data_IF_123784494952
#
_entry.id   IF_123784494952
#
_cell.length_a   1.000
_cell.length_b   1.000
_cell.length_c   1.000
_cell.angle_alpha   90.00
_cell.angle_beta   90.00
_cell.angle_gamma   90.00
#
_symmetry.space_group_name_H-M   'P 1'
#
loop_
_entity.id
_entity.type
_entity.pdbx_description
1 polymer ?
#
# COMPACT_ATOMS: atom_id res chain seq x y z
N UNK A 1 6.32 18.94 6.71
CA UNK A 1 7.03 19.06 8.29
C UNK A 1 7.26 17.72 8.69
N UNK A 2 8.57 17.09 8.38
CA UNK A 2 9.12 15.96 9.17
C UNK A 2 9.65 17.03 10.58
N UNK A 3 9.00 15.94 11.52
CA UNK A 3 9.16 16.32 12.75
C UNK A 3 10.95 15.05 12.90
N UNK A 4 11.91 15.86 13.28
CA UNK A 4 13.35 14.80 13.87
C UNK A 4 12.61 14.26 15.07
N UNK A 5 12.29 12.85 15.05
CA UNK A 5 11.72 12.36 16.26
C UNK A 5 12.66 12.81 17.51
N UNK A 6 12.05 13.72 17.97
CA UNK A 6 13.03 14.28 19.20
C UNK A 6 13.02 13.68 20.38
N UNK A 7 14.35 13.53 21.26
CA UNK A 7 14.50 12.97 22.67
C UNK A 7 13.18 12.53 23.55
N UNK A 8 12.12 13.26 22.95
CA UNK A 8 11.09 12.73 23.73
C UNK A 8 10.48 11.37 22.90
N UNK A 9 10.49 11.18 21.81
CA UNK A 9 10.35 9.73 21.27
C UNK A 9 11.03 8.75 21.93
N UNK A 10 11.88 8.37 21.35
CA UNK A 10 13.27 7.48 21.97
C UNK A 10 12.86 7.41 23.76
N UNK A 11 12.78 8.67 24.47
CA UNK A 11 12.06 8.76 25.97
C UNK A 11 11.36 7.41 26.29
N UNK A 12 9.84 7.99 25.73
CA UNK A 12 8.58 7.02 25.45
C UNK A 12 9.16 5.50 25.21
N UNK A 13 9.63 5.30 23.94
CA UNK A 13 9.37 4.16 23.49
C UNK A 13 10.22 3.11 24.47
N UNK A 14 11.14 3.83 25.35
CA UNK A 14 12.32 3.11 26.10
C UNK A 14 11.28 2.63 27.48
N UNK A 15 10.50 4.03 27.92
CA UNK A 15 9.62 3.79 28.87
C UNK A 15 8.20 2.67 28.56
N UNK A 16 8.09 2.22 27.13
CA UNK A 16 6.85 1.23 26.87
C UNK A 16 7.92 0.10 27.02
N UNK A 17 8.87 -0.21 26.84
CA UNK A 17 9.91 -1.32 27.35
C UNK A 17 10.00 -1.75 25.48
N UNK A 18 10.43 -0.95 24.63
CA UNK A 18 11.26 -1.03 23.74
C UNK A 18 12.54 -0.74 23.70
N UNK A 19 12.97 -2.09 23.19
CA UNK A 19 14.93 -1.69 23.12
C UNK A 19 15.56 -1.54 22.07
N UNK A 20 16.24 -0.57 21.79
CA UNK A 20 17.27 0.29 20.83
C UNK A 20 17.69 -0.78 20.25
N UNK A 21 17.81 -0.95 18.55
CA UNK A 21 18.61 -1.61 17.90
C UNK A 21 19.58 -0.63 17.79
N UNK A 22 21.06 -1.44 16.93
CA UNK A 22 21.93 -0.42 16.35
C UNK A 22 21.44 0.42 15.76
N UNK A 23 22.40 1.71 16.00
CA UNK A 23 22.49 2.80 14.86
C UNK A 23 22.71 2.83 14.12
N UNK A 24 22.21 3.58 12.82
CA UNK A 24 22.25 3.72 11.32
C UNK A 24 22.33 4.68 10.58
N UNK A 25 23.23 4.69 9.58
CA UNK A 25 23.57 5.91 9.02
C UNK A 25 21.96 6.36 7.98
N UNK A 26 21.63 7.05 7.74
CA UNK A 26 20.44 7.42 6.99
C UNK A 26 21.34 8.31 5.93
N UNK A 27 21.65 7.79 4.54
CA UNK A 27 21.88 8.51 3.36
C UNK A 27 20.70 8.55 2.49
N UNK A 28 20.54 10.01 1.69
CA UNK A 28 20.35 9.83 0.48
C UNK A 28 20.99 10.58 -0.82
N UNK A 29 20.60 10.88 -1.63
CA UNK A 29 21.10 11.38 -3.47
C UNK A 29 19.55 11.76 -3.45
N UNK A 30 20.22 12.90 -4.63
CA UNK A 30 19.28 13.08 -5.71
C UNK A 30 19.25 12.38 -6.83
N UNK A 31 18.57 11.57 -7.37
CA UNK A 31 18.54 10.87 -8.73
C UNK A 31 19.64 11.66 -9.72
N UNK A 32 19.16 13.03 -9.49
CA UNK A 32 20.03 13.23 -11.14
C UNK A 32 21.36 13.66 -10.62
N UNK A 33 21.63 13.32 -9.67
CA UNK A 33 23.73 13.35 -8.91
C UNK A 33 24.42 12.07 -8.83
N UNK A 34 22.99 10.97 -9.19
CA UNK A 34 23.71 9.73 -8.92
C UNK A 34 24.07 9.66 -10.69
N UNK A 35 25.54 8.50 -10.92
CA UNK A 35 26.28 8.43 -11.77
C UNK A 35 25.23 7.52 -12.58
N UNK A 36 25.20 7.83 -14.15
CA UNK A 36 24.41 6.84 -14.72
C UNK A 36 25.50 5.00 -14.64
N UNK A 37 24.57 4.04 -14.74
CA UNK A 37 25.42 3.01 -15.11
C UNK A 37 24.35 2.13 -16.51
N UNK A 38 25.07 1.25 -17.33
CA UNK A 38 24.71 0.58 -18.04
C UNK A 38 24.02 -0.84 -17.53
N UNK A 39 23.83 -1.10 -16.46
CA UNK A 39 23.12 -2.41 -15.82
C UNK A 39 21.35 -2.10 -15.62
N UNK A 40 21.05 -3.02 -16.54
CA UNK A 40 19.59 -2.74 -16.31
C UNK A 40 19.12 -3.99 -15.26
N UNK A 41 18.05 -3.09 -14.75
CA UNK A 41 17.04 -3.79 -13.56
C UNK A 41 15.97 -4.25 -14.66
N UNK A 42 15.50 -5.83 -13.70
CA UNK A 42 13.85 -6.50 -13.86
C UNK A 42 13.17 -6.36 -13.00
N UNK A 43 11.83 -5.96 -12.93
CA UNK A 43 11.25 -6.32 -11.86
C UNK A 43 10.18 -7.09 -11.55
N UNK A 44 10.01 -8.33 -13.10
CA UNK A 44 9.41 -9.60 -12.95
C UNK A 44 10.08 -10.82 -11.00
N UNK A 45 9.71 -10.18 -10.44
CA UNK A 45 9.54 -11.45 -9.64
C UNK A 45 8.24 -12.37 -9.73
N UNK A 46 7.14 -11.65 -10.01
CA UNK A 46 5.50 -12.30 -10.27
C UNK A 46 5.87 -13.19 -11.29
N UNK A 47 5.55 -14.46 -11.32
CA UNK A 47 5.72 -15.10 -12.63
C UNK A 47 7.20 -16.02 -13.15
N UNK A 48 7.93 -15.34 -12.60
CA UNK A 48 9.22 -16.65 -12.63
C UNK A 48 8.89 -17.62 -11.94
N UNK A 49 9.57 -19.24 -13.04
CA UNK A 49 9.60 -20.08 -12.96
C UNK A 49 10.03 -20.53 -10.85
N UNK A 50 9.51 -21.19 -10.56
CA UNK A 50 9.28 -21.58 -9.19
C UNK A 50 11.16 -21.51 -8.55
N UNK A 51 11.94 -22.47 -9.46
CA UNK A 51 13.35 -22.58 -9.32
C UNK A 51 14.13 -21.04 -9.37
N UNK A 52 13.74 -20.10 -9.67
CA UNK A 52 14.01 -18.65 -10.26
C UNK A 52 13.74 -17.85 -8.83
N UNK A 53 12.54 -18.25 -8.09
CA UNK A 53 12.37 -17.78 -7.13
C UNK A 53 13.25 -18.07 -5.78
N UNK A 54 13.16 -19.42 -5.91
CA UNK A 54 14.26 -19.98 -4.51
C UNK A 54 15.46 -19.51 -5.11
N UNK A 55 16.31 -19.20 -6.53
CA UNK A 55 17.32 -18.30 -5.91
C UNK A 55 17.13 -17.19 -5.53
N UNK A 56 16.37 -16.31 -6.06
CA UNK A 56 16.59 -14.69 -5.50
C UNK A 56 16.31 -14.78 -4.18
N UNK A 57 15.17 -15.76 -3.46
CA UNK A 57 15.19 -15.78 -2.18
C UNK A 57 16.57 -16.38 -1.32
N UNK A 58 17.31 -17.16 -2.10
CA UNK A 58 18.74 -17.66 -1.78
C UNK A 58 19.40 -16.49 -1.94
N UNK A 59 19.82 -15.52 -2.81
CA UNK A 59 20.48 -14.28 -3.08
C UNK A 59 20.72 -13.61 -2.00
N UNK A 60 18.94 -13.21 -1.67
CA UNK A 60 18.70 -12.13 -0.62
C UNK A 60 18.35 -13.46 1.08
N UNK A 61 18.52 -13.80 0.91
CA UNK A 61 19.33 -14.80 2.43
C UNK A 61 20.84 -14.10 2.56
N UNK A 62 21.42 -14.24 1.73
CA UNK A 62 22.72 -14.28 1.53
C UNK A 62 22.99 -12.74 1.85
N UNK A 63 22.45 -11.88 1.39
CA UNK A 63 22.94 -10.54 1.01
C UNK A 63 23.35 -9.88 2.60
N UNK A 64 24.81 -9.01 2.44
CA UNK A 64 25.15 -8.30 3.95
C UNK A 64 23.81 -7.22 4.47
N UNK A 65 24.36 -7.32 5.75
CA UNK A 65 22.71 -6.66 6.82
C UNK A 65 22.03 -5.86 5.85
N UNK A 66 20.92 -6.62 6.00
CA UNK A 66 19.51 -5.71 5.36
C UNK A 66 19.15 -5.32 6.17
N UNK A 67 18.60 -3.75 5.50
CA UNK A 67 17.38 -3.29 6.70
C UNK A 67 16.13 -4.12 6.82
N UNK A 68 15.66 -4.24 6.15
CA UNK A 68 14.22 -5.29 6.39
C UNK A 68 14.86 -6.61 4.80
N UNK A 69 14.40 -8.43 5.67
CA UNK A 69 14.76 -9.05 4.80
C UNK A 69 13.89 -9.47 3.89
N UNK A 70 13.83 -9.89 2.76
CA UNK A 70 12.97 -10.16 1.54
C UNK A 70 11.82 -11.06 1.82
N UNK A 71 11.77 -11.19 2.98
CA UNK A 71 10.50 -12.26 3.93
C UNK A 71 9.61 -10.97 4.18
N UNK A 72 10.04 -10.09 4.27
CA UNK A 72 9.53 -9.03 4.89
C UNK A 72 8.25 -7.99 3.83
N UNK A 73 8.79 -8.62 2.39
CA UNK A 73 8.52 -8.03 1.48
C UNK A 73 7.60 -8.27 0.71
N UNK A 74 6.59 -9.00 1.27
CA UNK A 74 5.06 -9.60 0.11
C UNK A 74 4.12 -9.02 -0.65
N UNK A 75 4.61 -7.67 0.48
CA UNK A 75 3.51 -6.64 -0.63
C UNK A 75 3.98 -5.06 -0.14
N UNK A 76 4.47 -4.86 -1.60
CA UNK A 76 5.02 -3.15 -1.69
C UNK A 76 5.97 -2.66 -1.82
N UNK A 77 6.98 -3.34 -2.34
CA UNK A 77 8.35 -3.14 -2.57
C UNK A 77 8.41 -3.91 -4.35
N UNK A 78 9.46 -3.18 -4.82
CA UNK A 78 9.72 -3.44 -5.85
C UNK A 78 11.09 -4.48 -6.09
N UNK A 79 11.22 -5.33 -6.30
CA UNK A 79 12.53 -6.72 -6.17
C UNK A 79 12.81 -6.31 -7.87
N UNK A 80 14.15 -5.78 -8.07
CA UNK A 80 14.69 -5.79 -9.15
C UNK A 80 15.92 -6.91 -8.87
N UNK A 81 15.90 -7.64 -10.14
CA UNK A 81 16.85 -7.92 -10.57
C UNK A 81 18.37 -7.88 -11.86
N UNK A 82 19.64 -7.61 -11.63
CA UNK A 82 20.99 -8.12 -12.52
C UNK A 82 20.48 -9.47 -13.06
N UNK A 83 20.17 -9.74 -14.43
CA UNK A 83 20.66 -10.71 -14.58
C UNK A 83 21.78 -11.14 -15.72
N UNK A 84 23.18 -11.98 -15.32
CA UNK A 84 23.73 -12.75 -16.73
C UNK A 84 23.16 -13.71 -17.28
N UNK A 85 22.53 -13.68 -18.51
CA UNK A 85 22.37 -14.55 -19.38
C UNK A 85 20.75 -14.64 -18.84
N UNK A 86 20.65 -15.91 -18.15
CA UNK A 86 19.38 -16.43 -17.67
C UNK A 86 19.20 -16.79 -16.50
N UNK A 87 20.50 -15.95 -15.51
CA UNK A 87 20.50 -16.12 -14.42
C UNK A 87 20.84 -14.70 -13.24
N UNK A 88 19.50 -14.71 -12.15
CA UNK A 88 19.96 -13.36 -11.31
C UNK A 88 21.13 -13.71 -10.63
N UNK A 89 22.15 -12.14 -10.67
CA UNK A 89 23.22 -12.49 -9.70
C UNK A 89 23.20 -11.70 -8.84
N UNK A 90 22.58 -10.42 -8.74
CA UNK A 90 22.05 -9.28 -7.79
C UNK A 90 20.89 -8.86 -7.91
N UNK A 91 20.51 -8.41 -7.03
CA UNK A 91 19.06 -8.00 -6.63
C UNK A 91 19.61 -6.26 -5.54
N UNK A 92 18.37 -5.45 -6.06
CA UNK A 92 18.23 -4.46 -5.13
C UNK A 92 16.32 -4.82 -5.16
N UNK A 93 15.96 -3.82 -3.87
CA UNK A 93 14.39 -4.02 -3.52
C UNK A 93 14.55 -2.38 -2.98
N UNK A 94 13.15 -2.05 -3.51
CA UNK A 94 12.87 -0.28 -3.71
C UNK A 94 11.34 -0.17 -3.07
N UNK A 95 11.18 0.44 -2.16
CA UNK A 95 9.95 0.65 -1.79
C UNK A 95 9.60 2.22 -2.00
N UNK A 96 8.62 2.91 -2.90
CA UNK A 96 8.09 3.77 -3.00
C UNK A 96 7.34 4.40 -1.50
N UNK A 97 7.80 5.54 -0.95
CA UNK A 97 7.32 5.62 0.26
C UNK A 97 5.86 6.79 -0.13
N UNK A 98 4.43 6.27 -0.26
CA UNK A 98 3.39 7.36 -0.70
C UNK A 98 3.66 8.18 -0.16
N UNK A 99 2.71 9.33 -1.20
CA UNK A 99 2.68 10.41 -1.01
C UNK A 99 4.28 11.26 -0.40
N UNK A 100 5.37 10.86 -0.63
CA UNK A 100 6.20 11.41 -1.09
C UNK A 100 6.93 11.78 -2.38
N UNK A 101 8.63 12.31 -2.23
CA UNK A 101 9.16 12.24 -3.64
C UNK A 101 10.54 11.25 -3.53
N UNK A 102 10.30 10.47 -2.64
CA UNK A 102 11.68 9.52 -2.72
C UNK A 102 11.36 7.76 -2.78
N UNK A 103 12.40 7.11 -2.75
CA UNK A 103 12.05 5.93 -3.19
C UNK A 103 13.18 5.16 -1.86
N UNK A 104 12.82 4.53 -1.19
CA UNK A 104 13.94 3.45 -0.19
C UNK A 104 14.50 2.75 -0.65
N UNK A 105 15.54 2.50 -0.42
CA UNK A 105 16.27 0.85 -0.93
C UNK A 105 16.42 0.10 0.45
N UNK A 106 15.92 -1.07 0.43
CA UNK A 106 15.59 -1.53 1.39
C UNK A 106 17.07 -2.48 1.44
N UNK A 107 17.59 -2.75 0.91
CA UNK A 107 18.91 -3.85 0.92
C UNK A 107 19.42 -4.02 -0.70
N UNK A 108 20.43 -3.96 -0.86
CA UNK A 108 21.22 -5.09 -1.74
C UNK A 108 22.07 -5.99 -1.49
N UNK A 109 22.21 -7.32 -3.00
CA UNK A 109 23.18 -7.94 -2.19
C UNK A 109 24.40 -8.27 -3.06
N UNK A 110 24.46 -7.64 -3.50
CA UNK A 110 26.22 -7.17 -3.89
C UNK A 110 26.58 -5.80 -3.47
N UNK A 111 27.58 -5.36 -2.84
CA UNK A 111 28.14 -3.91 -2.34
C UNK A 111 28.69 -3.24 -3.29
N UNK A 112 27.80 -2.93 -4.25
CA UNK A 112 28.66 -2.73 -5.28
C UNK A 112 27.89 -1.40 -6.04
N UNK A 113 28.73 0.20 -6.26
CA UNK A 113 28.04 1.64 -6.27
C UNK A 113 27.10 1.44 -7.42
N UNK A 114 27.37 0.40 -8.46
CA UNK A 114 27.14 0.20 -9.95
C UNK A 114 25.03 0.02 -9.98
N UNK A 115 25.45 -1.01 -8.78
CA UNK A 115 23.36 -1.18 -8.82
C UNK A 115 22.86 -0.32 -7.63
N UNK A 116 23.27 0.60 -6.80
CA UNK A 116 22.88 1.43 -6.57
C UNK A 116 22.71 2.55 -7.63
N UNK A 117 23.77 3.07 -8.77
CA UNK A 117 22.90 3.74 -10.04
C UNK A 117 21.87 3.14 -10.69
N UNK A 118 21.63 1.61 -10.62
CA UNK A 118 20.74 1.32 -11.09
C UNK A 118 19.45 1.29 -11.13
N UNK A 119 19.40 1.24 -9.39
CA UNK A 119 18.54 1.75 -8.46
C UNK A 119 17.73 3.23 -8.37
N UNK A 120 18.61 4.19 -8.37
CA UNK A 120 18.41 5.29 -8.80
C UNK A 120 17.69 5.69 -10.06
N UNK A 121 18.61 5.24 -11.26
CA UNK A 121 17.93 5.25 -12.75
C UNK A 121 16.46 4.82 -12.49
N UNK A 122 16.23 3.38 -12.46
CA UNK A 122 14.80 2.84 -11.79
C UNK A 122 13.71 4.02 -11.38
N UNK A 123 14.15 4.39 -10.06
CA UNK A 123 13.54 5.13 -9.28
C UNK A 123 13.25 6.44 -9.55
N UNK A 124 13.82 6.43 -10.95
CA UNK A 124 13.38 8.08 -11.49
C UNK A 124 12.74 8.03 -12.62
N UNK A 125 12.23 7.02 -13.28
CA UNK A 125 11.17 6.34 -14.21
C UNK A 125 9.94 6.39 -13.47
N UNK A 126 9.49 6.95 -15.03
CA UNK A 126 7.56 7.05 -14.60
C UNK A 126 6.81 6.08 -14.78
N UNK A 127 6.43 5.19 -13.44
CA UNK A 127 5.94 3.58 -14.44
C UNK A 127 4.94 3.53 -13.62
N UNK A 128 3.75 3.53 -14.78
CA UNK A 128 2.55 3.38 -14.73
C UNK A 128 1.83 4.34 -13.58
N UNK A 129 1.36 4.41 -12.41
CA UNK A 129 0.73 5.41 -11.65
C UNK A 129 1.28 5.51 -10.72
N UNK A 130 2.77 5.63 -10.56
CA UNK A 130 3.94 5.74 -9.68
C UNK A 130 4.50 7.47 -9.68
N UNK A 131 4.37 8.66 -9.71
CA UNK A 131 5.29 9.76 -9.81
C UNK A 131 6.69 9.24 -9.69
N UNK A 132 7.74 10.04 -10.19
CA UNK A 132 9.17 10.21 -10.32
C UNK A 132 9.25 10.17 -9.15
N UNK A 133 10.56 9.62 -8.31
CA UNK A 133 11.05 10.01 -7.11
C UNK A 133 12.56 11.29 -7.08
N UNK A 134 12.40 11.81 -6.98
CA UNK A 134 13.31 13.25 -6.82
C UNK A 134 14.56 12.95 -6.00
N UNK A 135 14.54 11.77 -5.04
CA UNK A 135 15.23 11.24 -3.94
C UNK A 135 15.51 9.66 -3.86
N UNK A 136 16.43 9.06 -3.63
CA UNK A 136 16.81 7.71 -3.45
C UNK A 136 17.08 7.73 -1.61
N UNK A 137 17.05 6.96 -0.85
CA UNK A 137 17.14 6.54 0.44
C UNK A 137 18.04 5.60 0.84
N UNK A 138 18.59 5.21 1.67
CA UNK A 138 18.90 4.01 2.18
C UNK A 138 19.20 4.37 4.05
N UNK A 139 19.14 2.94 4.77
CA UNK A 139 19.59 2.96 6.35
C UNK A 139 21.00 1.71 5.44
N UNK A 140 21.83 2.38 5.83
CA UNK A 140 22.94 1.55 6.09
C UNK A 140 24.00 1.73 7.52
N UNK A 141 24.82 0.25 7.46
CA UNK A 141 25.48 -0.06 8.91
C UNK A 141 26.77 -0.22 8.13
N UNK A 142 27.95 -0.41 8.99
CA UNK A 142 28.92 -0.85 8.54
C UNK A 142 30.13 -0.04 7.11
N UNK A 143 30.32 -1.29 6.26
CA UNK A 143 30.81 -1.22 5.27
C UNK A 143 30.05 -0.61 3.93
N UNK A 144 28.59 -0.94 3.77
CA UNK A 144 27.66 -0.20 3.07
C UNK A 144 27.39 0.55 3.36
N UNK A 145 27.94 1.62 4.21
CA UNK A 145 28.20 3.35 4.20
C UNK A 145 28.87 4.04 3.29
N UNK A 146 30.26 3.08 3.19
CA UNK A 146 31.65 3.47 2.24
C UNK A 146 30.58 3.18 0.62
N UNK A 147 29.82 1.90 0.54
CA UNK A 147 29.28 1.55 -0.68
C UNK A 147 28.56 2.72 -1.17
N UNK A 148 27.65 3.20 -0.04
CA UNK A 148 26.54 4.37 -0.75
C UNK A 148 27.27 5.70 -1.09
N UNK A 149 28.34 5.83 -0.36
CA UNK A 149 29.05 6.89 -0.43
C UNK A 149 29.59 7.16 -1.80
N UNK A 150 30.53 5.93 -2.17
CA UNK A 150 30.86 5.99 -3.75
C UNK A 150 29.74 5.88 -4.48
N UNK A 151 29.21 5.23 -4.44
CA UNK A 151 27.76 5.64 -5.32
C UNK A 151 26.80 7.09 -5.36
N UNK A 152 27.52 8.23 -5.09
CA UNK A 152 26.73 9.29 -4.95
C UNK A 152 26.04 10.22 -3.39
N UNK A 153 25.87 8.94 -2.42
CA UNK A 153 24.90 9.31 -1.33
C UNK A 153 25.69 10.09 -0.50
N UNK A 154 24.81 10.93 0.26
CA UNK A 154 25.36 11.65 1.42
C UNK A 154 24.71 11.46 2.86
N UNK A 155 25.37 11.23 3.91
CA UNK A 155 24.69 11.14 5.08
C UNK A 155 23.97 12.68 5.55
N UNK A 156 22.72 11.73 5.98
CA UNK A 156 21.84 13.52 6.77
C UNK A 156 21.54 13.14 7.88
N UNK A 157 21.83 11.70 8.73
CA UNK A 157 21.34 12.03 10.15
C UNK A 157 21.51 10.50 10.48
N UNK A 158 21.14 10.05 11.97
CA UNK A 158 21.50 8.68 12.46
C UNK A 158 20.29 8.28 12.50
N UNK A 159 19.61 6.91 12.50
CA UNK A 159 18.39 6.23 12.67
C UNK A 159 18.90 5.38 13.46
N UNK A 160 17.47 4.99 14.65
CA UNK A 160 17.38 3.94 15.11
C UNK A 160 16.13 3.30 14.95
N UNK A 161 16.40 1.80 14.96
CA UNK A 161 14.77 0.84 14.74
C UNK A 161 14.86 0.69 16.33
N UNK A 162 13.49 0.92 17.14
CA UNK A 162 13.41 0.24 18.65
C UNK A 162 12.25 -1.28 18.44
N UNK A 163 12.87 -2.26 18.79
CA UNK A 163 11.78 -3.47 18.85
C UNK A 163 11.43 -3.18 20.02
N UNK A 164 10.07 -4.12 20.08
CA UNK A 164 9.58 -4.69 21.35
C UNK A 164 9.30 -6.06 21.25
N UNK A 165 9.72 -6.70 21.71
CA UNK A 165 9.39 -8.18 22.21
C UNK A 165 9.10 -8.44 23.71
N UNK A 166 7.82 -8.43 23.82
CA UNK A 166 6.93 -8.57 25.00
C UNK A 166 7.52 -9.71 25.83
N UNK A 167 7.00 -9.88 27.06
CA UNK A 167 7.86 -11.18 27.78
C UNK A 167 6.57 -12.35 27.67
N UNK A 168 7.30 -13.02 27.23
CA UNK A 168 6.63 -14.21 26.69
C UNK A 168 7.59 -14.92 26.00
N UNK A 169 7.38 -16.78 25.55
CA UNK A 169 7.98 -16.82 24.01
C UNK A 169 7.04 -16.77 23.48
N UNK A 170 7.73 -15.96 22.14
CA UNK A 170 7.15 -15.53 20.60
C UNK A 170 6.45 -17.05 20.73
N UNK A 171 5.33 -16.36 19.74
CA UNK A 171 4.34 -17.81 19.16
C UNK A 171 5.60 -18.51 17.90
N UNK A 172 6.64 -19.76 17.53
CA UNK A 172 7.13 -20.28 17.25
C UNK A 172 6.86 -20.52 15.96
N UNK A 173 5.42 -20.93 15.87
CA UNK A 173 4.59 -20.83 14.67
C UNK A 173 3.99 -19.33 14.29
N UNK A 174 3.94 -18.67 12.79
CA UNK A 174 3.11 -17.75 12.78
C UNK A 174 1.85 -18.82 12.49
N UNK A 175 0.98 -17.61 13.56
CA UNK A 175 -1.16 -18.55 13.78
C UNK A 175 -1.68 -18.57 12.33
N UNK A 176 -0.56 -17.87 11.11
CA UNK A 176 -1.57 -17.72 10.29
C UNK A 176 -0.06 -18.45 9.09
N UNK A 177 -0.46 -19.62 8.58
CA UNK A 177 0.13 -19.95 7.16
C UNK A 177 -0.66 -19.82 6.10
N UNK A 178 0.44 -19.18 5.01
CA UNK A 178 0.24 -18.71 3.86
C UNK A 178 -0.29 -19.40 2.76
N UNK A 179 -1.17 -19.68 2.14
CA UNK A 179 -1.95 -20.86 1.38
C UNK A 179 -1.99 -19.84 -0.22
N UNK A 180 -1.44 -20.25 -1.19
CA UNK A 180 -1.62 -20.01 -2.58
C UNK A 180 -2.27 -21.01 -3.57
N UNK A 181 -2.04 -22.10 -3.16
CA UNK A 181 -2.90 -23.24 -4.20
C UNK A 181 -2.98 -24.60 -3.48
N UNK A 182 -2.98 -24.50 -2.38
CA UNK A 182 -3.62 -25.52 -1.55
C UNK A 182 -4.78 -25.77 -1.13
N UNK A 183 -6.04 -26.73 -1.08
CA UNK A 183 -7.21 -27.42 -0.72
C UNK A 183 -7.93 -26.16 -0.03
N UNK A 184 -6.66 -25.92 1.26
CA UNK A 184 -7.39 -25.52 1.85
C UNK A 184 -7.42 -23.43 1.87
N UNK A 185 -6.68 -23.20 0.97
CA UNK A 185 -6.51 -21.80 0.45
C UNK A 185 -8.80 -21.56 -0.16
N UNK A 186 -8.62 -22.94 -1.42
CA UNK A 186 -9.71 -22.87 -1.66
C UNK A 186 -11.46 -23.04 -0.68
N UNK A 187 -10.99 -23.46 -0.04
CA UNK A 187 -12.11 -24.00 1.35
C UNK A 187 -12.21 -22.31 1.72
N UNK A 188 -11.31 -21.80 2.22
CA UNK A 188 -10.89 -20.26 3.21
C UNK A 188 -11.74 -19.37 1.92
N UNK A 189 -11.34 -19.27 1.04
CA UNK A 189 -11.97 -18.65 -0.47
C UNK A 189 -13.56 -18.85 -0.40
N UNK A 190 -13.66 -19.89 -0.72
CA UNK A 190 -15.12 -20.58 -0.55
C UNK A 190 -15.73 -19.90 0.82
N UNK A 191 -15.54 -20.07 1.97
CA UNK A 191 -16.29 -19.45 3.07
C UNK A 191 -16.64 -17.99 3.15
N UNK A 192 -15.29 -17.29 2.64
CA UNK A 192 -15.17 -15.98 2.84
C UNK A 192 -16.42 -15.55 1.58
N UNK A 193 -16.20 -15.85 0.52
CA UNK A 193 -17.55 -15.86 -0.50
C UNK A 193 -18.77 -16.08 -0.17
N UNK A 194 -18.63 -17.34 0.11
CA UNK A 194 -20.46 -17.43 0.80
C UNK A 194 -20.80 -16.83 2.10
N UNK A 195 -19.69 -16.13 2.87
CA UNK A 195 -19.97 -15.01 4.15
C UNK A 195 -20.69 -13.93 3.58
N UNK A 196 -19.59 -13.55 2.75
CA UNK A 196 -19.95 -12.60 1.87
C UNK A 196 -21.00 -11.85 0.69
N UNK A 197 -21.27 -13.03 0.32
CA UNK A 197 -22.01 -13.28 -0.59
C UNK A 197 -21.85 -12.49 -2.29
N UNK A 198 -20.42 -12.99 -2.27
CA UNK A 198 -19.68 -13.06 -3.23
C UNK A 198 -19.98 -13.49 -4.81
N UNK A 199 -20.58 -12.99 -5.30
CA UNK A 199 -20.90 -13.89 -6.34
C UNK A 199 -19.95 -13.34 -8.07
N UNK A 200 -20.41 -14.20 -9.21
CA UNK A 200 -19.79 -13.91 -10.30
C UNK A 200 -19.64 -12.56 -10.85
N UNK A 201 -20.85 -11.86 -10.48
CA UNK A 201 -21.12 -10.70 -10.48
C UNK A 201 -20.45 -9.57 -9.92
N UNK A 202 -20.33 -9.82 -8.71
CA UNK A 202 -19.75 -8.97 -8.03
C UNK A 202 -17.72 -9.87 -7.42
N UNK A 203 -17.35 -10.47 -8.16
CA UNK A 203 -15.86 -11.09 -7.76
C UNK A 203 -14.66 -9.90 -8.15
N UNK A 204 -15.21 -9.22 -9.12
CA UNK A 204 -14.48 -8.38 -9.60
C UNK A 204 -14.56 -6.69 -8.52
N UNK A 205 -15.57 -6.87 -7.96
CA UNK A 205 -16.24 -5.44 -7.25
C UNK A 205 -16.50 -5.38 -6.10
N UNK A 206 -15.90 -6.14 -5.26
CA UNK A 206 -16.51 -7.47 -4.24
C UNK A 206 -17.93 -7.58 -3.10
N UNK A 207 -18.42 -6.76 -2.11
CA UNK A 207 -18.91 -8.00 -1.52
C UNK A 207 -20.32 -7.05 -1.79
N UNK A 208 -21.88 -8.47 -1.78
CA UNK A 208 -22.86 -7.63 -1.90
C UNK A 208 -23.61 -6.20 -1.23
N UNK A 209 -24.11 -5.59 -2.18
CA UNK A 209 -24.74 -4.01 -1.76
C UNK A 209 -25.31 -4.58 -0.67
N UNK A 210 -24.86 -3.83 0.55
CA UNK A 210 -26.07 -3.59 1.82
C UNK A 210 -27.86 -3.10 1.28
N UNK A 211 -28.55 -3.46 1.99
CA UNK A 211 -30.00 -2.94 1.76
C UNK A 211 -29.98 -1.45 1.67
N UNK A 212 -30.52 -0.92 1.01
CA UNK A 212 -30.49 0.68 1.05
C UNK A 212 -29.65 1.32 0.05
N UNK A 213 -28.40 0.59 -0.23
CA UNK A 213 -27.38 0.96 -1.42
C UNK A 213 -27.76 1.26 -2.39
N UNK A 214 -27.05 2.26 -3.65
CA UNK A 214 -27.96 3.08 -4.96
C UNK A 214 -26.44 2.75 -5.53
N UNK A 215 -26.40 2.87 -6.95
CA UNK A 215 -24.99 1.74 -7.44
C UNK A 215 -25.19 3.39 -8.85
N UNK A 216 -24.03 4.03 -9.05
CA UNK A 216 -24.03 4.75 -10.17
C UNK A 216 -23.00 3.97 -11.09
N UNK A 217 -23.00 4.68 -12.42
CA UNK A 217 -22.04 4.44 -13.64
C UNK A 217 -20.71 5.04 -13.33
N UNK A 218 -19.58 4.90 -13.43
CA UNK A 218 -18.01 5.75 -12.98
C UNK A 218 -17.54 6.05 -14.53
N UNK A 219 -18.82 5.68 -15.34
CA UNK A 219 -18.56 6.41 -17.03
C UNK A 219 -17.92 7.93 -17.45
N UNK A 220 -18.70 8.62 -16.34
CA UNK A 220 -18.05 10.08 -16.40
C UNK A 220 -16.98 10.38 -15.63
N UNK A 221 -16.44 9.77 -15.21
CA UNK A 221 -14.78 9.40 -14.62
C UNK A 221 -13.84 8.80 -15.66
N UNK A 222 -12.99 9.48 -16.33
CA UNK A 222 -12.09 8.75 -17.42
C UNK A 222 -11.22 8.42 -16.56
N UNK A 223 -10.60 9.02 -15.77
CA UNK A 223 -9.71 8.38 -14.43
C UNK A 223 -9.24 9.09 -12.94
N UNK A 224 -8.62 8.56 -12.28
CA UNK A 224 -8.19 8.70 -11.18
C UNK A 224 -7.96 10.62 -10.75
N UNK A 225 -7.59 11.46 -11.78
CA UNK A 225 -7.20 12.76 -11.70
C UNK A 225 -8.46 13.46 -12.14
N UNK A 226 -9.59 13.28 -12.48
CA UNK A 226 -10.61 13.41 -13.23
C UNK A 226 -11.37 13.98 -12.20
N UNK A 227 -11.73 15.90 -12.25
CA UNK A 227 -12.06 17.07 -11.77
C UNK A 227 -13.54 16.14 -10.95
N UNK A 228 -14.23 15.50 -11.87
CA UNK A 228 -15.76 15.08 -11.60
C UNK A 228 -15.01 14.08 -10.38
N UNK A 229 -14.31 12.96 -10.16
CA UNK A 229 -14.12 12.38 -8.58
C UNK A 229 -14.06 12.93 -7.34
N UNK A 230 -13.25 14.60 -7.56
CA UNK A 230 -12.89 14.95 -6.50
C UNK A 230 -14.44 15.30 -6.08
N UNK A 231 -15.31 15.59 -6.51
CA UNK A 231 -16.53 16.81 -6.48
C UNK A 231 -17.61 14.82 -6.43
N UNK A 232 -17.73 13.83 -6.61
CA UNK A 232 -17.80 12.61 -5.97
C UNK A 232 -17.57 12.27 -4.46
N UNK A 233 -16.19 12.79 -4.22
CA UNK A 233 -15.57 12.47 -3.12
C UNK A 233 -16.20 13.84 -1.94
N UNK A 234 -16.59 14.91 -2.27
CA UNK A 234 -17.12 15.99 -1.57
C UNK A 234 -18.48 15.52 -1.32
N UNK A 235 -19.22 15.28 -2.32
CA UNK A 235 -20.52 15.05 -2.27
C UNK A 235 -20.65 13.80 -1.10
N UNK A 236 -19.80 12.89 -1.14
CA UNK A 236 -19.88 11.63 0.04
C UNK A 236 -19.62 12.31 0.96
N UNK A 237 -18.48 12.82 1.35
CA UNK A 237 -17.87 13.32 2.54
C UNK A 237 -18.79 14.87 2.87
N UNK A 238 -19.87 15.45 2.11
CA UNK A 238 -20.93 15.79 3.17
C UNK A 238 -21.84 14.96 3.31
N UNK A 239 -22.37 14.07 3.03
CA UNK A 239 -23.52 13.69 3.35
C UNK A 239 -22.82 12.89 5.13
N UNK A 240 -21.99 12.01 4.91
CA UNK A 240 -21.23 11.55 6.28
C UNK A 240 -21.22 12.55 7.00
N UNK A 241 -20.88 13.67 6.95
CA UNK A 241 -20.61 14.94 8.28
C UNK A 241 -22.34 15.48 8.15
N UNK A 242 -23.17 15.33 7.44
CA UNK A 242 -24.40 15.46 8.01
C UNK A 242 -25.08 14.54 8.77
N UNK A 243 -24.98 13.26 8.76
CA UNK A 243 -25.18 12.07 9.51
C UNK A 243 -24.25 12.10 11.01
N UNK A 244 -23.54 12.61 11.12
CA UNK A 244 -22.35 12.58 12.13
C UNK A 244 -23.31 13.78 13.47
N UNK A 245 -23.62 14.78 12.73
CA UNK A 245 -24.70 16.17 12.95
C UNK A 245 -25.92 15.71 14.25
N UNK A 246 -26.13 14.72 13.95
CA UNK A 246 -27.18 13.96 15.13
C UNK A 246 -26.70 14.03 16.36
N UNK A 247 -26.02 14.34 17.20
CA UNK A 247 -25.43 13.71 18.36
C UNK A 247 -24.24 14.23 19.09
N UNK A 248 -24.92 15.97 19.54
CA UNK A 248 -24.12 16.79 20.25
C UNK A 248 -25.24 17.03 21.40
N UNK A 249 -25.23 16.41 22.14
CA UNK A 249 -25.93 16.60 23.66
C UNK A 249 -24.39 17.35 24.65
N UNK A 250 -25.09 18.55 24.60
CA UNK A 250 -24.37 19.57 25.54
C UNK A 250 -23.95 18.56 27.38
N UNK A 251 -23.07 18.61 27.90
CA UNK A 251 -22.76 17.41 29.24
C UNK A 251 -23.50 18.73 30.44
N UNK A 252 -25.07 18.05 30.42
CA UNK A 252 -25.51 18.08 31.88
C UNK A 252 -26.45 17.16 32.06
N UNK A 253 -26.54 16.41 32.69
CA UNK A 253 -27.46 15.31 33.50
C UNK A 253 -27.62 14.24 32.63
N UNK A 254 -27.47 12.91 33.18
CA UNK A 254 -27.62 11.69 33.07
C UNK A 254 -29.02 11.04 32.60
N UNK A 255 -29.89 11.69 31.88
CA UNK A 255 -31.15 10.43 31.49
C UNK A 255 -31.81 10.75 30.40
N UNK A 256 -31.01 10.44 29.27
CA UNK A 256 -32.31 10.64 27.65
C UNK A 256 -30.99 9.49 26.55
N UNK A 257 -31.83 8.99 26.51
CA UNK A 257 -31.55 7.50 25.35
C UNK A 257 -31.32 8.63 23.93
N UNK A 258 -30.00 8.65 23.35
CA UNK A 258 -29.73 9.56 22.07
C UNK A 258 -30.28 8.54 21.43
N UNK A 259 -31.43 8.72 20.46
CA UNK A 259 -32.22 8.33 19.18
C UNK A 259 -31.49 9.39 18.52
N UNK A 260 -31.19 8.85 17.51
CA UNK A 260 -30.31 9.57 16.05
C UNK A 260 -31.66 9.55 15.49
N UNK A 261 -31.82 11.01 15.26
CA UNK A 261 -33.19 11.48 14.28
C UNK A 261 -32.90 10.59 13.10
N UNK A 262 -34.15 9.73 12.35
CA UNK A 262 -33.62 8.81 11.24
C UNK A 262 -33.98 10.15 10.13
N UNK A 263 -34.72 11.38 10.62
CA UNK A 263 -35.05 12.73 9.54
C UNK A 263 -33.62 12.99 9.19
N UNK A 264 -32.79 12.92 9.77
CA UNK A 264 -32.14 13.82 9.29
C UNK A 264 -30.93 13.21 8.32
N UNK A 265 -30.54 11.41 8.54
CA UNK A 265 -29.86 10.87 7.93
C UNK A 265 -30.74 10.40 6.77
N UNK A 266 -32.13 10.37 6.69
CA UNK A 266 -32.79 10.21 5.52
C UNK A 266 -32.51 11.22 4.36
N UNK A 267 -32.56 12.61 5.01
CA UNK A 267 -32.42 13.57 3.82
C UNK A 267 -31.31 13.89 3.37
N UNK A 268 -30.37 13.36 4.19
CA UNK A 268 -28.53 13.89 4.02
C UNK A 268 -28.47 12.71 2.55
N UNK A 269 -29.27 11.25 2.67
CA UNK A 269 -29.44 10.34 1.80
C UNK A 269 -30.01 10.86 0.53
N UNK A 270 -31.33 11.62 0.89
CA UNK A 270 -31.78 11.80 -0.67
C UNK A 270 -30.81 13.10 -1.25
N UNK A 271 -30.11 13.70 -0.37
CA UNK A 271 -29.83 15.18 -1.15
C UNK A 271 -27.93 14.40 -1.82
N UNK A 272 -27.75 13.45 -1.32
CA UNK A 272 -26.73 13.00 -1.48
C UNK A 272 -26.66 12.26 -3.16
N UNK A 273 -27.81 11.17 -3.12
CA UNK A 273 -28.09 10.91 -4.27
C UNK A 273 -28.37 11.49 -4.88
N UNK A 274 -29.20 12.87 -5.33
CA UNK A 274 -29.84 13.69 -6.24
C UNK A 274 -28.32 14.50 -6.58
N UNK A 275 -27.15 14.78 -6.06
CA UNK A 275 -26.02 15.12 -6.22
C UNK A 275 -25.49 14.24 -7.13
N UNK A 276 -24.97 12.94 -6.52
CA UNK A 276 -24.73 12.12 -7.56
C UNK A 276 -25.21 11.39 -8.62
N UNK A 277 -26.72 11.47 -8.38
CA UNK A 277 -27.55 11.38 -9.92
C UNK A 277 -27.10 12.59 -11.03
N UNK A 278 -27.07 13.50 -10.44
CA UNK A 278 -26.44 15.46 -11.40
C UNK A 278 -24.98 14.54 -12.18
N UNK A 279 -24.49 14.28 -10.88
CA UNK A 279 -22.77 14.21 -11.54
C UNK A 279 -22.44 13.28 -12.47
N UNK A 280 -22.87 11.50 -12.06
CA UNK A 280 -23.01 10.37 -12.55
C UNK A 280 -23.69 9.88 -13.88
N UNK A 281 -25.25 10.95 -13.81
CA UNK A 281 -26.33 10.32 -14.25
C UNK A 281 -27.03 9.29 -13.33
N UNK A 282 -27.57 8.36 -14.40
CA UNK A 282 -28.84 7.79 -13.63
C UNK A 282 -28.23 6.38 -12.58
N UNK A 283 -28.77 6.29 -11.74
CA UNK A 283 -28.77 5.19 -11.14
C UNK A 283 -28.93 4.06 -11.87
N UNK A 284 -28.43 3.21 -11.82
CA UNK A 284 -27.90 1.70 -11.70
C UNK A 284 -28.83 0.99 -11.33
N UNK A 285 -28.13 1.09 -9.82
CA UNK A 285 -29.06 -0.20 -9.36
C UNK A 285 -29.42 0.65 -7.56
N UNK A 286 -30.42 -0.14 -7.33
CA UNK A 286 -31.52 0.38 -5.99
C UNK A 286 -31.41 -1.05 -5.40
N UNK A 287 -30.75 -1.23 -4.07
CA UNK A 287 -31.37 -2.31 -3.18
C UNK A 287 -30.51 -3.65 -3.70
N UNK A 288 -29.29 -3.48 -4.37
CA UNK A 288 -28.75 -4.59 -5.36
C UNK A 288 -29.68 -5.02 -6.67
N UNK A 289 -30.57 -4.16 -7.17
CA UNK A 289 -31.56 -4.21 -8.40
C UNK A 289 -31.09 -3.81 -9.08
N UNK A 290 -30.82 -3.93 -10.50
CA UNK A 290 -31.12 -2.91 -11.82
C UNK A 290 -32.25 -1.92 -11.73
N UNK A 291 -31.93 -0.52 -12.21
CA UNK A 291 -33.67 0.62 -12.16
C UNK A 291 -33.38 1.01 -13.35
N UNK A 292 -33.50 0.64 -14.25
CA UNK A 292 -33.44 0.95 -15.91
C UNK A 292 -33.00 -0.12 -16.85
N UNK A 293 -33.51 -0.30 -17.86
CA UNK A 293 -33.30 -0.82 -18.93
C UNK A 293 -33.11 -2.49 -18.87
N UNK A 294 -33.65 -3.34 -18.50
CA UNK A 294 -32.95 -4.94 -18.60
C UNK A 294 -33.14 -5.23 -20.31
N UNK A 295 -31.40 -5.42 -20.61
CA UNK A 295 -31.12 -5.51 -22.08
C UNK A 295 -31.56 -7.22 -22.20
N UNK A 296 -32.64 -7.96 -22.70
CA UNK A 296 -32.95 -8.94 -22.73
C UNK A 296 -32.22 -9.40 -24.00
N UNK A 297 -30.86 -9.78 -24.41
CA UNK A 297 -30.41 -10.69 -25.75
C UNK A 297 -31.04 -11.68 -25.40
N UNK A 298 -32.26 -12.00 -26.62
CA UNK A 298 -32.09 -13.08 -26.72
C UNK A 298 -31.67 -13.51 -28.18
N UNK A 299 -31.85 -14.79 -28.91
CA UNK A 299 -31.29 -15.38 -30.24
C UNK A 299 -32.22 -14.69 -31.13
N UNK A 300 -31.02 -14.46 -32.03
CA UNK A 300 -31.91 -13.80 -33.28
C UNK A 300 -32.13 -14.36 -34.07
N UNK A 301 -33.46 -14.87 -34.96
CA UNK A 301 -33.79 -15.84 -36.05
C UNK A 301 -33.31 -15.84 -36.79
#
# INVERSE_FOLDING_TARGET
MYSPDGPRLARALRAAGFTPGPARSLLVADVTEVPTTDIELRTYWLGLPPSDQGRILRLAAAAPQQHRPVSELEHGMDILSVWQHTRPVDLVWLEKAHGTDFSSIGGITGPRPELLHAAAAWAAREVWSQPKSRYVVAEASGELVGVHRSAGFHEVAEVTTYRWAPPGEPARERPARLLFSEPEHDEIWRRFEKRFEVTYETACDGIAEPPGSVTWHMEAVEDWRDPVLRRVEAVVARGLRACRRGGRATPTSPTRTSSRSPLTCAWARTAVEEDLTELLGRVLRRDGRPVGNVWTFGPVP
#
